data_IF_001615371672
#
_entry.id   IF_001615371672
#
_cell.length_a   1.000
_cell.length_b   1.000
_cell.length_c   1.000
_cell.angle_alpha   90.00
_cell.angle_beta   90.00
_cell.angle_gamma   90.00
#
_symmetry.space_group_name_H-M   'P 1'
#
loop_
_entity.id
_entity.type
_entity.pdbx_description
1 polymer ?
#
# COMPACT_ATOMS: atom_id res chain seq x y z
N UNK A 1 8.84 -11.46 26.62
CA UNK A 1 7.58 -10.58 26.45
C UNK A 1 7.45 -8.91 26.36
N UNK A 2 7.81 -8.52 27.18
CA UNK A 2 7.51 -7.02 26.77
C UNK A 2 8.83 -5.82 26.34
N UNK A 3 9.94 -7.15 25.88
CA UNK A 3 10.90 -6.18 25.00
C UNK A 3 10.66 -5.96 23.68
N UNK A 4 10.23 -7.05 22.84
CA UNK A 4 9.91 -7.53 21.52
C UNK A 4 9.31 -6.50 21.21
N UNK A 5 8.02 -6.19 22.12
CA UNK A 5 6.69 -4.99 21.74
C UNK A 5 7.32 -3.66 21.33
N UNK A 6 8.14 -2.98 22.30
CA UNK A 6 9.03 -1.86 22.41
C UNK A 6 10.00 -1.66 20.90
N UNK A 7 10.85 -2.60 21.10
CA UNK A 7 11.55 -2.70 19.53
C UNK A 7 10.67 -2.49 17.99
N UNK A 8 9.52 -3.65 18.21
CA UNK A 8 8.76 -3.15 17.29
C UNK A 8 7.94 -1.88 16.73
N UNK A 9 7.29 -1.24 18.02
CA UNK A 9 7.05 0.19 18.20
C UNK A 9 7.77 1.17 17.67
N UNK A 10 9.09 0.99 17.71
CA UNK A 10 9.98 1.92 17.68
C UNK A 10 10.54 2.09 16.25
N UNK A 11 11.27 0.42 15.69
CA UNK A 11 10.79 0.40 14.11
C UNK A 11 9.61 1.06 13.00
N UNK A 12 8.70 1.23 13.66
CA UNK A 12 7.46 1.43 12.92
C UNK A 12 7.31 2.95 13.29
N UNK A 13 7.68 3.97 14.21
CA UNK A 13 7.14 4.71 14.71
C UNK A 13 7.85 5.98 13.60
N UNK A 14 9.47 5.21 13.08
CA UNK A 14 9.96 6.24 11.80
C UNK A 14 9.85 6.01 10.38
N UNK A 15 9.41 4.89 9.93
CA UNK A 15 8.87 4.07 8.53
C UNK A 15 7.54 4.65 8.37
N UNK A 16 7.54 4.67 7.11
CA UNK A 16 6.34 4.64 5.89
C UNK A 16 5.53 3.79 6.32
N UNK A 17 4.23 3.32 6.82
CA UNK A 17 3.15 2.58 6.96
C UNK A 17 2.18 2.16 5.67
N UNK A 18 2.29 1.04 4.68
CA UNK A 18 1.53 1.23 3.83
C UNK A 18 -0.05 1.59 4.27
N UNK A 19 -0.74 2.29 3.49
CA UNK A 19 -2.46 2.43 3.63
C UNK A 19 -3.08 1.08 3.89
N UNK A 20 -2.52 -0.11 3.23
CA UNK A 20 -3.00 -1.28 3.33
C UNK A 20 -3.14 -1.82 4.79
N UNK A 21 -2.02 -1.64 5.52
CA UNK A 21 -1.48 -2.17 6.37
C UNK A 21 -2.34 -1.21 7.60
N UNK A 22 -1.95 0.35 7.57
CA UNK A 22 -2.53 1.35 8.39
C UNK A 22 -4.27 1.01 8.39
N UNK A 23 -5.07 0.70 7.71
CA UNK A 23 -6.28 0.52 7.36
C UNK A 23 -6.77 -0.35 8.77
N UNK A 24 -6.48 -1.31 9.01
CA UNK A 24 -6.58 -2.34 10.07
C UNK A 24 -7.18 -1.88 10.92
N UNK A 25 -7.87 -2.46 11.72
CA UNK A 25 -9.25 -2.99 11.69
C UNK A 25 -10.57 -2.63 10.97
N UNK A 26 -10.12 -1.91 9.69
CA UNK A 26 -11.57 -1.04 9.23
C UNK A 26 -11.26 -1.68 8.00
N UNK A 27 -12.29 -2.18 7.27
CA UNK A 27 -12.66 -2.98 5.55
C UNK A 27 -13.62 -2.14 4.70
N UNK A 28 -13.93 -1.84 3.43
CA UNK A 28 -14.81 -1.57 2.63
C UNK A 28 -15.84 -2.98 2.56
N UNK A 29 -16.95 -3.15 2.57
CA UNK A 29 -17.31 -4.31 2.42
C UNK A 29 -18.62 -3.45 1.72
N UNK A 30 -19.73 -4.66 1.17
CA UNK A 30 -20.64 -3.59 -0.05
C UNK A 30 -22.01 -4.29 0.36
N UNK A 31 -22.74 -3.44 0.75
CA UNK A 31 -24.40 -3.81 1.28
C UNK A 31 -25.20 -3.99 -0.08
N UNK A 32 -26.14 -4.65 -0.34
CA UNK A 32 -27.14 -4.53 -1.50
C UNK A 32 -28.04 -3.29 -1.49
N UNK A 33 -28.30 -2.06 -1.99
CA UNK A 33 -28.70 -1.39 -2.11
C UNK A 33 -29.45 -0.83 -3.75
N UNK A 34 -30.79 -1.41 -3.61
CA UNK A 34 -31.41 -1.25 -5.28
C UNK A 34 -31.52 0.45 -5.52
N UNK A 35 -31.54 0.84 -4.54
CA UNK A 35 -32.15 2.41 -5.03
C UNK A 35 -30.55 3.12 -5.46
N UNK A 36 -29.56 2.27 -5.06
CA UNK A 36 -27.96 3.12 -5.59
C UNK A 36 -27.62 2.68 -6.68
N UNK A 37 -27.19 3.65 -7.77
CA UNK A 37 -26.32 3.18 -9.16
C UNK A 37 -25.19 2.20 -8.65
N UNK A 38 -25.88 0.82 -9.75
CA UNK A 38 -25.39 -0.09 -9.67
C UNK A 38 -25.60 -1.25 -8.56
N UNK A 39 -26.27 -0.54 -7.66
CA UNK A 39 -27.62 -2.13 -6.76
C UNK A 39 -26.71 -2.30 -5.39
N UNK A 40 -25.31 -1.42 -5.36
CA UNK A 40 -24.49 -1.84 -4.15
C UNK A 40 -24.06 -0.37 -3.51
N UNK A 41 -23.86 -0.77 -2.32
CA UNK A 41 -23.52 0.27 -1.69
C UNK A 41 -22.53 0.26 -0.97
N UNK A 42 -21.17 0.85 -0.79
CA UNK A 42 -20.03 1.08 -0.16
C UNK A 42 -20.10 1.08 1.49
N UNK A 43 -19.80 0.32 2.02
CA UNK A 43 -20.10 0.38 3.80
C UNK A 43 -18.38 0.31 4.40
N UNK A 44 -18.38 1.08 5.20
CA UNK A 44 -17.25 0.82 6.39
C UNK A 44 -17.63 -0.47 6.89
N UNK A 45 -17.03 -1.47 7.17
CA UNK A 45 -17.10 -2.71 7.83
C UNK A 45 -15.55 -2.67 8.65
N UNK A 46 -16.38 -3.02 10.28
CA UNK A 46 -14.85 -3.72 10.96
C UNK A 46 -14.72 -5.11 11.34
N UNK A 47 -13.55 -5.56 11.73
CA UNK A 47 -12.79 -6.96 11.73
C UNK A 47 -13.03 -7.65 13.27
N UNK A 48 -13.62 -7.45 13.46
CA UNK A 48 -13.87 -8.07 15.24
C UNK A 48 -13.14 -8.53 15.79
N UNK A 49 -12.50 -9.86 15.08
CA UNK A 49 -11.50 -10.82 15.45
C UNK A 49 -10.00 -10.29 15.25
N UNK A 50 -9.68 -8.82 14.87
CA UNK A 50 -8.71 -7.94 14.80
C UNK A 50 -8.16 -7.54 16.38
N UNK A 51 -6.95 -8.19 16.79
CA UNK A 51 -6.40 -8.09 18.07
C UNK A 51 -5.59 -6.65 18.62
N UNK A 52 -6.72 -5.73 17.67
CA UNK A 52 -6.50 -4.44 17.55
C UNK A 52 -7.90 -3.87 18.23
N UNK A 53 -9.05 -4.81 18.27
CA UNK A 53 -10.15 -4.75 18.76
C UNK A 53 -10.03 -4.83 20.33
N UNK A 54 -10.71 -3.68 20.90
CA UNK A 54 -10.97 -3.99 22.75
C UNK A 54 -12.24 -3.19 22.77
N UNK A 55 -12.88 -3.96 23.92
CA UNK A 55 -14.29 -3.20 24.35
C UNK A 55 -14.29 -1.93 25.28
N UNK A 56 -12.57 -2.38 26.08
CA UNK A 56 -12.87 -1.69 27.56
C UNK A 56 -11.19 -0.35 27.45
N UNK A 57 -10.20 -0.85 26.27
CA UNK A 57 -8.95 0.04 26.17
C UNK A 57 -9.14 0.56 24.63
N UNK A 58 -9.27 1.98 24.16
CA UNK A 58 -8.66 2.34 23.14
C UNK A 58 -9.31 3.83 22.78
N UNK A 59 -9.26 3.98 21.17
CA UNK A 59 -9.96 5.13 20.80
C UNK A 59 -11.48 4.67 20.25
N UNK A 60 -12.48 5.36 20.78
CA UNK A 60 -14.09 4.92 20.70
C UNK A 60 -13.85 5.20 19.26
N UNK A 61 -14.81 4.98 18.53
CA UNK A 61 -15.73 4.72 17.39
C UNK A 61 -16.35 6.20 17.66
N UNK A 62 -17.43 5.82 18.75
CA UNK A 62 -18.69 6.83 18.06
C UNK A 62 -18.73 7.91 19.50
N UNK A 63 -18.59 8.62 19.56
CA UNK A 63 -19.22 9.65 20.86
C UNK A 63 -20.42 9.13 21.77
N UNK A 64 -21.03 9.61 23.01
CA UNK A 64 -21.80 9.48 23.73
C UNK A 64 -23.05 9.37 22.84
N UNK A 65 -23.41 10.90 21.98
CA UNK A 65 -24.31 11.12 20.96
C UNK A 65 -24.51 10.04 19.82
N UNK A 66 -23.59 9.03 19.71
CA UNK A 66 -23.89 8.33 18.37
C UNK A 66 -22.71 9.00 16.64
N UNK A 67 -22.17 10.03 17.71
CA UNK A 67 -21.65 10.68 16.17
C UNK A 67 -20.05 9.76 16.08
N UNK A 68 -19.93 9.69 14.75
CA UNK A 68 -18.42 9.44 14.22
C UNK A 68 -17.56 10.12 15.26
N UNK A 69 -16.29 9.66 15.39
CA UNK A 69 -15.48 10.13 16.35
C UNK A 69 -14.25 11.04 15.50
N UNK A 70 -13.23 11.61 15.46
CA UNK A 70 -12.59 12.00 14.51
C UNK A 70 -11.55 10.75 14.47
N UNK A 71 -11.26 9.80 15.12
CA UNK A 71 -10.68 8.41 14.73
C UNK A 71 -11.24 7.84 13.24
N UNK A 72 -12.24 7.48 13.67
CA UNK A 72 -13.51 6.53 12.43
C UNK A 72 -13.44 7.61 11.33
N UNK A 73 -13.34 8.65 11.59
CA UNK A 73 -13.56 9.44 10.38
C UNK A 73 -12.19 9.77 9.25
N UNK A 74 -11.34 9.66 10.50
CA UNK A 74 -9.78 9.55 9.40
C UNK A 74 -9.79 8.19 9.06
N UNK A 75 -10.29 7.20 9.50
CA UNK A 75 -10.31 5.67 8.84
C UNK A 75 -11.22 5.86 8.04
N UNK A 76 -12.09 6.33 7.87
CA UNK A 76 -12.89 6.61 6.56
C UNK A 76 -12.32 7.28 5.67
N UNK A 77 -11.23 8.20 5.67
CA UNK A 77 -11.30 8.71 4.59
C UNK A 77 -10.03 8.05 3.87
N UNK A 78 -9.07 7.66 5.20
CA UNK A 78 -8.04 6.77 4.45
C UNK A 78 -8.90 5.53 3.70
N UNK A 79 -9.89 4.93 3.88
CA UNK A 79 -10.58 3.95 3.06
C UNK A 79 -10.95 4.32 1.93
N UNK A 80 -11.69 5.63 1.60
CA UNK A 80 -11.83 5.79 0.29
C UNK A 80 -10.51 6.40 -0.24
N UNK A 81 -9.67 6.70 0.04
CA UNK A 81 -8.03 6.98 -0.29
C UNK A 81 -7.76 5.67 -0.87
N UNK A 82 -7.89 4.26 -0.45
CA UNK A 82 -7.68 3.36 -0.72
C UNK A 82 -8.43 3.13 -1.93
N UNK A 83 -10.15 3.41 -2.05
CA UNK A 83 -10.67 2.98 -3.34
C UNK A 83 -10.55 3.73 -4.73
N UNK A 84 -10.23 4.72 -4.58
CA UNK A 84 -10.30 5.83 -5.40
C UNK A 84 -8.47 5.35 -5.98
N UNK A 85 -7.69 5.27 -5.36
CA UNK A 85 -6.04 4.85 -5.81
C UNK A 85 -6.01 3.79 -6.22
N UNK A 86 -7.37 2.59 -6.22
CA UNK A 86 -7.47 1.28 -6.91
C UNK A 86 -7.84 1.42 -8.30
N UNK A 87 -8.64 2.40 -8.31
CA UNK A 87 -9.16 2.62 -9.67
C UNK A 87 -7.48 3.55 -10.38
N UNK A 88 -7.59 4.84 -9.66
CA UNK A 88 -6.47 5.23 -10.90
C UNK A 88 -5.00 4.39 -11.06
N UNK A 89 -4.78 3.34 -10.13
CA UNK A 89 -3.94 2.60 -9.86
C UNK A 89 -3.94 1.53 -11.60
N UNK A 90 -5.01 1.10 -11.67
CA UNK A 90 -5.56 0.17 -12.79
C UNK A 90 -5.49 0.99 -14.61
N UNK A 91 -5.81 2.44 -14.47
CA UNK A 91 -5.42 3.24 -15.59
C UNK A 91 -3.94 3.44 -15.58
N UNK A 92 -2.68 3.52 -14.61
CA UNK A 92 -1.43 3.63 -14.06
C UNK A 92 -1.20 2.39 -15.29
N UNK A 93 -1.39 1.24 -14.63
CA UNK A 93 -1.25 -0.50 -15.15
C UNK A 93 -1.41 -0.53 -16.70
N UNK A 94 -2.61 -0.09 -16.80
CA UNK A 94 -2.55 -0.54 -17.99
C UNK A 94 -2.08 0.72 -19.55
N UNK A 95 -2.33 1.48 -18.59
CA UNK A 95 -1.19 2.65 -19.55
C UNK A 95 0.60 2.17 -19.95
N UNK A 96 1.21 1.86 -18.67
CA UNK A 96 2.57 0.83 -18.36
C UNK A 96 2.71 -0.34 -19.56
N UNK A 97 1.75 -1.05 -19.37
CA UNK A 97 1.36 -2.05 -20.84
C UNK A 97 0.98 -1.82 -21.76
N UNK A 98 0.21 -0.67 -22.13
CA UNK A 98 0.50 -0.21 -23.17
C UNK A 98 1.41 0.10 -24.36
N UNK A 99 2.63 1.00 -23.59
CA UNK A 99 3.86 1.59 -23.68
C UNK A 99 4.99 0.63 -23.83
N UNK A 100 4.63 -0.68 -23.19
CA UNK A 100 5.75 -1.68 -22.67
C UNK A 100 7.12 -1.23 -21.64
N UNK A 101 6.22 -0.96 -20.94
CA UNK A 101 7.17 -0.13 -19.71
C UNK A 101 7.51 -0.69 -18.59
N UNK A 102 6.89 -2.49 -18.73
CA UNK A 102 7.27 -3.11 -17.56
C UNK A 102 8.41 -4.16 -17.76
N UNK A 103 8.99 -4.43 -17.33
CA UNK A 103 9.37 -5.70 -17.15
C UNK A 103 9.63 -7.08 -15.74
N UNK A 104 9.43 -7.93 -16.25
CA UNK A 104 9.97 -9.11 -14.98
C UNK A 104 11.37 -8.96 -14.06
N UNK A 105 10.83 -8.61 -12.84
CA UNK A 105 12.02 -8.83 -11.77
C UNK A 105 12.02 -9.67 -11.12
N UNK A 106 13.05 -10.27 -10.89
CA UNK A 106 13.67 -11.02 -9.78
C UNK A 106 14.64 -10.40 -8.89
N UNK A 107 14.41 -10.91 -7.82
CA UNK A 107 16.25 -10.30 -6.69
C UNK A 107 16.35 -11.56 -5.91
N UNK A 108 17.05 -12.15 -5.88
CA UNK A 108 17.98 -12.84 -4.87
C UNK A 108 18.82 -12.00 -3.70
N UNK A 109 18.62 -12.82 -2.66
CA UNK A 109 18.50 -12.35 -1.70
C UNK A 109 19.27 -13.05 -0.62
N UNK A 110 20.49 -13.07 -0.32
CA UNK A 110 21.52 -13.82 0.57
C UNK A 110 21.53 -13.51 2.19
N UNK A 111 20.70 -13.82 3.24
CA UNK A 111 20.58 -13.40 4.39
C UNK A 111 22.60 -13.21 5.13
N UNK A 112 21.88 -13.08 6.21
CA UNK A 112 23.73 -13.36 6.97
C UNK A 112 23.36 -14.91 7.56
N UNK A 113 22.53 -15.31 8.20
CA UNK A 113 22.19 -16.48 8.30
C UNK A 113 22.68 -17.66 7.37
N UNK A 114 22.78 -17.33 5.85
CA UNK A 114 23.14 -18.31 5.04
C UNK A 114 22.24 -18.61 4.32
N UNK A 115 20.81 -18.06 4.46
CA UNK A 115 19.74 -18.76 3.95
C UNK A 115 19.50 -17.85 2.27
N UNK A 116 19.23 -18.58 1.39
CA UNK A 116 19.14 -18.07 0.09
C UNK A 116 17.74 -18.00 -0.25
N UNK A 117 17.43 -16.94 -0.54
CA UNK A 117 16.00 -16.06 -0.78
C UNK A 117 15.80 -15.79 -2.20
N UNK A 118 14.43 -16.25 -2.99
CA UNK A 118 14.36 -15.40 -4.29
C UNK A 118 13.25 -15.05 -4.10
N UNK A 119 12.98 -13.91 -4.82
CA UNK A 119 11.68 -13.00 -4.78
C UNK A 119 11.13 -12.77 -6.38
N UNK A 120 10.32 -13.47 -6.89
CA UNK A 120 9.79 -14.07 -7.79
C UNK A 120 8.63 -13.20 -8.45
N UNK A 121 8.01 -12.95 -9.46
CA UNK A 121 7.05 -12.74 -10.05
C UNK A 121 6.14 -10.94 -9.73
N UNK A 122 7.67 -10.54 -9.78
CA UNK A 122 7.47 -9.04 -9.76
C UNK A 122 7.80 -8.10 -11.00
N UNK A 123 7.22 -7.17 -11.17
CA UNK A 123 7.58 -6.14 -12.27
C UNK A 123 7.85 -4.83 -11.81
N UNK A 124 8.97 -4.23 -12.51
CA UNK A 124 9.58 -3.36 -12.19
C UNK A 124 9.46 -2.34 -13.80
N UNK A 125 9.69 -1.12 -13.86
CA UNK A 125 10.08 -0.47 -14.82
C UNK A 125 10.93 -0.98 -16.09
N UNK A 126 10.72 -0.71 -16.77
CA UNK A 126 11.99 -0.72 -18.13
C UNK A 126 12.76 0.44 -18.43
N UNK A 127 13.65 0.58 -17.62
CA UNK A 127 13.82 1.87 -17.42
C UNK A 127 14.73 2.11 -18.93
N UNK A 128 15.06 1.20 -20.33
CA UNK A 128 16.15 1.15 -20.89
C UNK A 128 14.33 1.97 -21.80
N UNK A 129 13.32 1.26 -21.97
CA UNK A 129 12.38 1.46 -22.57
C UNK A 129 11.71 2.94 -22.37
N UNK A 130 11.60 3.24 -21.12
CA UNK A 130 11.73 4.28 -20.62
C UNK A 130 12.46 5.44 -21.28
N UNK A 131 13.69 5.68 -21.12
CA UNK A 131 14.84 6.31 -22.15
C UNK A 131 14.63 6.71 -23.69
N UNK A 132 13.90 5.77 -24.19
CA UNK A 132 13.78 5.32 -24.98
C UNK A 132 12.22 5.95 -26.13
N UNK A 133 11.61 6.42 -24.69
CA UNK A 133 10.13 7.19 -25.24
C UNK A 133 10.50 8.45 -26.06
N UNK A 134 9.52 8.36 -27.18
CA UNK A 134 9.88 9.65 -27.75
C UNK A 134 8.86 10.86 -26.99
N UNK A 135 9.06 12.06 -27.24
CA UNK A 135 8.64 12.96 -26.50
C UNK A 135 6.71 13.29 -26.82
N UNK A 136 6.39 13.04 -27.57
CA UNK A 136 4.59 12.72 -27.65
C UNK A 136 4.14 11.72 -26.62
N UNK A 137 5.26 10.25 -26.55
CA UNK A 137 4.36 9.68 -25.48
C UNK A 137 4.90 10.30 -23.93
N UNK A 138 6.35 10.72 -23.87
CA UNK A 138 6.09 11.08 -22.48
C UNK A 138 5.88 12.24 -22.09
N UNK A 139 5.13 13.43 -23.04
CA UNK A 139 3.82 14.27 -22.87
C UNK A 139 2.89 13.89 -22.42
N UNK A 140 2.04 12.68 -22.68
CA UNK A 140 1.10 11.78 -22.57
C UNK A 140 1.33 11.21 -21.06
N UNK A 141 2.39 10.87 -20.93
CA UNK A 141 2.48 10.05 -19.16
C UNK A 141 2.57 11.11 -18.22
N UNK A 142 3.31 12.55 -18.52
CA UNK A 142 3.12 13.86 -17.96
C UNK A 142 1.87 14.44 -17.82
N UNK A 143 1.06 14.54 -18.62
CA UNK A 143 -0.19 14.93 -18.29
C UNK A 143 -1.39 13.80 -17.26
N UNK A 144 -1.21 12.68 -17.92
CA UNK A 144 -1.69 11.77 -16.54
C UNK A 144 -1.27 11.73 -15.42
N UNK A 145 -0.19 12.26 -15.02
CA UNK A 145 0.73 12.41 -13.61
C UNK A 145 1.07 11.33 -13.71
N UNK A 146 1.37 10.43 -14.45
CA UNK A 146 2.11 9.08 -14.09
C UNK A 146 4.16 9.33 -13.96
N UNK A 147 4.15 10.21 -14.92
CA UNK A 147 5.66 10.40 -14.79
C UNK A 147 5.96 9.94 -13.40
N UNK A 148 5.87 10.94 -12.38
CA UNK A 148 6.12 11.11 -10.89
C UNK A 148 6.13 9.43 -9.92
N UNK A 149 5.35 8.75 -10.37
CA UNK A 149 5.06 7.28 -10.18
C UNK A 149 6.11 6.64 -10.82
N UNK A 150 6.19 6.42 -11.96
CA UNK A 150 7.48 5.56 -12.57
C UNK A 150 8.71 5.87 -11.94
N UNK A 151 9.22 7.33 -12.09
CA UNK A 151 10.11 7.39 -11.31
C UNK A 151 10.16 7.20 -9.93
N UNK A 152 9.28 7.28 -9.39
CA UNK A 152 9.76 7.04 -7.98
C UNK A 152 9.66 5.11 -7.71
N UNK A 153 9.45 4.40 -8.62
CA UNK A 153 8.89 3.25 -8.61
C UNK A 153 10.65 2.67 -8.74
N UNK A 154 11.29 3.21 -9.91
CA UNK A 154 12.59 3.23 -10.33
C UNK A 154 13.61 3.57 -9.10
N UNK A 155 13.47 4.56 -8.63
CA UNK A 155 14.28 5.16 -7.57
C UNK A 155 13.76 4.01 -5.90
N UNK A 156 12.85 3.60 -5.61
CA UNK A 156 12.59 2.91 -4.73
C UNK A 156 13.43 1.38 -5.03
N UNK A 157 14.26 1.02 -5.79
CA UNK A 157 15.28 -0.03 -6.01
C UNK A 157 16.45 0.11 -4.85
N UNK A 158 16.46 1.33 -4.51
CA UNK A 158 17.73 1.53 -3.33
C UNK A 158 17.52 1.28 -2.24
N UNK A 159 16.23 1.28 -1.75
CA UNK A 159 15.64 0.72 -0.67
C UNK A 159 15.24 -1.07 -0.51
N UNK A 160 15.86 -1.48 -1.48
CA UNK A 160 15.70 -3.37 -1.67
C UNK A 160 16.84 -2.91 -0.26
N UNK A 161 18.07 -3.13 -0.52
CA UNK A 161 19.34 -2.89 0.44
C UNK A 161 19.08 -2.75 1.98
N UNK A 162 18.38 -1.77 2.27
CA UNK A 162 17.68 -1.17 3.77
C UNK A 162 16.49 -2.48 4.10
N UNK A 163 15.78 -3.31 2.95
CA UNK A 163 14.91 -4.00 3.60
C UNK A 163 15.64 -5.37 4.08
N UNK A 164 16.92 -5.79 3.08
CA UNK A 164 17.20 -7.17 3.30
C UNK A 164 18.38 -6.72 4.74
N UNK A 165 18.98 -6.00 4.73
CA UNK A 165 19.50 -5.12 6.33
C UNK A 165 19.23 -5.21 7.07
N UNK A 166 17.63 -4.50 7.32
CA UNK A 166 16.72 -4.82 8.10
C UNK A 166 16.53 -6.34 8.64
N UNK A 167 15.98 -7.06 7.24
CA UNK A 167 15.78 -8.73 7.72
C UNK A 167 16.93 -9.12 8.07
N UNK A 168 18.34 -9.17 8.21
CA UNK A 168 19.52 -9.60 8.69
C UNK A 168 19.66 -9.07 10.08
N UNK A 169 19.26 -7.82 10.57
CA UNK A 169 18.80 -7.29 12.28
C UNK A 169 17.74 -8.81 12.72
N UNK A 170 16.83 -8.76 11.95
CA UNK A 170 15.86 -9.41 12.82
C UNK A 170 16.19 -11.42 12.61
N UNK A 171 17.33 -11.53 11.76
CA UNK A 171 17.41 -13.04 12.31
C UNK A 171 18.72 -13.26 12.76
N UNK A 172 19.57 -11.80 13.56
CA UNK A 172 20.72 -11.51 14.44
C UNK A 172 20.22 -11.89 15.83
#
# INVERSE_FOLDING_TARGET
HRHFRRQRQMCIRDSYIPMMIKRHPFLVGYQDAPDHDGGKKAVVSIDLDNPRINEHIGESLFTDGGEATEYLSDSIKLLESIHKGHEHNKGFIDTLLEYDLLESFTLEVNLSNGSKNQLQGFYTIAEQKLHELNGDTFDILNKRGYLQAIFMAVASHSRLRTLVDNKNALCA
#
